data_IF_797160911237
#
_entry.id   IF_797160911237
#
_cell.length_a   1.000
_cell.length_b   1.000
_cell.length_c   1.000
_cell.angle_alpha   90.00
_cell.angle_beta   90.00
_cell.angle_gamma   90.00
#
_symmetry.space_group_name_H-M   'P 1'
#
loop_
_entity.id
_entity.type
_entity.pdbx_description
1 polymer ?
#
# COMPACT_ATOMS: atom_id res chain seq x y z
N UNK A 1 -40.15 30.29 39.94
CA UNK A 1 -39.05 31.02 40.63
C UNK A 1 -37.85 30.76 40.33
N UNK A 2 -37.15 32.17 39.31
CA UNK A 2 -35.91 32.23 38.65
C UNK A 2 -34.84 32.22 39.87
N UNK A 3 -33.92 31.30 39.03
CA UNK A 3 -32.55 31.82 39.66
C UNK A 3 -32.11 33.40 39.54
N UNK A 4 -31.66 34.12 40.67
CA UNK A 4 -31.41 35.51 40.24
C UNK A 4 -29.81 35.16 39.61
N UNK A 5 -30.02 36.13 38.62
CA UNK A 5 -28.57 35.80 37.59
C UNK A 5 -28.78 34.86 36.60
N UNK A 6 -29.48 34.08 36.06
CA UNK A 6 -30.07 33.01 35.31
C UNK A 6 -30.25 33.78 33.83
N UNK A 7 -31.04 34.86 33.97
CA UNK A 7 -31.43 35.74 32.81
C UNK A 7 -30.50 35.93 32.20
N UNK A 8 -29.54 36.52 32.91
CA UNK A 8 -28.09 37.52 32.33
C UNK A 8 -26.89 36.43 32.11
N UNK A 9 -26.76 35.61 32.71
CA UNK A 9 -25.93 34.01 32.60
C UNK A 9 -26.46 34.06 30.68
N UNK A 10 -27.69 33.64 30.61
CA UNK A 10 -28.08 32.95 29.21
C UNK A 10 -27.77 34.26 28.11
N UNK A 11 -28.41 35.69 28.48
CA UNK A 11 -28.12 36.56 27.83
C UNK A 11 -26.78 36.75 27.63
N UNK A 12 -25.41 36.25 28.63
CA UNK A 12 -24.27 36.83 27.95
C UNK A 12 -23.61 35.70 27.33
N UNK A 13 -24.37 34.12 27.46
CA UNK A 13 -24.21 33.26 26.88
C UNK A 13 -24.90 33.14 24.92
N UNK A 14 -25.34 33.33 25.00
CA UNK A 14 -26.29 34.15 23.72
C UNK A 14 -25.20 34.96 23.26
N UNK A 15 -25.10 36.08 23.36
CA UNK A 15 -23.88 37.00 23.24
C UNK A 15 -22.91 36.56 22.55
N UNK A 16 -22.27 35.56 23.91
CA UNK A 16 -20.72 35.36 23.25
C UNK A 16 -20.91 34.29 21.95
N UNK A 17 -22.22 33.53 21.61
CA UNK A 17 -22.55 32.49 21.02
C UNK A 17 -22.62 33.06 19.59
N UNK A 18 -23.28 33.99 19.69
CA UNK A 18 -23.76 35.03 18.29
C UNK A 18 -22.63 36.24 18.22
N UNK A 19 -21.85 36.49 18.88
CA UNK A 19 -20.11 37.41 18.94
C UNK A 19 -19.50 36.27 17.85
N UNK A 20 -19.51 36.67 16.37
CA UNK A 20 -18.70 35.80 15.32
C UNK A 20 -17.48 35.36 16.10
N UNK A 21 -16.95 34.42 15.25
CA UNK A 21 -15.58 33.84 15.12
C UNK A 21 -14.85 35.30 15.38
N UNK A 22 -13.92 35.48 16.77
CA UNK A 22 -12.67 35.96 16.43
C UNK A 22 -11.71 35.55 15.76
N UNK A 23 -11.28 37.09 15.06
CA UNK A 23 -10.41 36.96 14.00
C UNK A 23 -8.98 36.34 14.61
N UNK A 24 -9.20 36.09 16.20
CA UNK A 24 -7.98 35.13 16.45
C UNK A 24 -8.06 33.46 17.37
N UNK A 25 -9.29 33.17 16.88
CA UNK A 25 -9.77 31.76 16.73
C UNK A 25 -8.69 30.67 15.96
N UNK A 26 -7.60 30.81 17.73
CA UNK A 26 -6.84 29.46 16.64
C UNK A 26 -7.71 28.09 16.74
N UNK A 27 -9.10 27.68 16.54
CA UNK A 27 -9.64 26.76 16.57
C UNK A 27 -10.29 26.62 14.69
N UNK A 28 -9.55 27.42 14.11
CA UNK A 28 -9.53 27.49 12.70
C UNK A 28 -8.34 27.01 11.98
N UNK A 29 -7.13 26.44 12.99
CA UNK A 29 -5.55 26.51 12.57
C UNK A 29 -6.00 25.15 12.19
N UNK A 30 -5.09 23.93 10.78
CA UNK A 30 -5.21 22.68 11.17
C UNK A 30 -4.65 21.83 12.10
N UNK A 31 -5.05 20.89 13.02
CA UNK A 31 -4.23 20.31 13.44
C UNK A 31 -2.98 19.89 13.05
N UNK A 32 -1.91 19.33 13.99
CA UNK A 32 -0.57 18.71 13.28
C UNK A 32 -1.10 17.34 12.76
N UNK A 33 -2.14 16.86 13.46
CA UNK A 33 -2.40 15.81 12.88
C UNK A 33 -3.61 15.92 11.80
N UNK A 34 -4.37 16.62 11.59
CA UNK A 34 -5.07 17.14 10.41
C UNK A 34 -4.30 17.17 9.19
N UNK A 35 -3.16 18.00 9.61
CA UNK A 35 -2.10 18.56 8.47
C UNK A 35 -1.74 17.19 7.83
N UNK A 36 -1.36 16.22 8.90
CA UNK A 36 -0.46 14.99 8.46
C UNK A 36 -1.34 14.09 7.74
N UNK A 37 -2.74 14.02 8.50
CA UNK A 37 -4.12 13.19 7.13
C UNK A 37 -4.12 13.65 6.15
N UNK A 38 -4.10 15.54 6.09
CA UNK A 38 -4.01 15.63 4.49
C UNK A 38 -2.84 15.47 3.49
N UNK A 39 -1.84 15.15 4.33
CA UNK A 39 -0.37 14.95 3.41
C UNK A 39 -0.51 13.49 3.22
N UNK A 40 -0.80 12.38 4.08
CA UNK A 40 -1.21 11.12 3.61
C UNK A 40 -1.99 10.76 2.79
N UNK A 41 -3.30 11.23 2.81
CA UNK A 41 -4.27 11.56 1.51
C UNK A 41 -3.32 12.09 0.28
N UNK A 42 -2.97 12.91 -0.13
CA UNK A 42 -1.98 13.34 -1.19
C UNK A 42 -1.05 12.21 -1.54
N UNK A 43 0.18 11.70 -0.35
CA UNK A 43 0.88 10.92 -0.70
C UNK A 43 0.12 9.84 -1.09
N UNK A 44 -1.12 9.55 -0.98
CA UNK A 44 -2.14 8.38 -1.74
C UNK A 44 -2.48 8.25 -2.81
N UNK A 45 -2.78 9.60 -3.32
CA UNK A 45 -3.29 9.87 -4.62
C UNK A 45 -2.48 9.74 -5.62
N UNK A 46 -0.99 10.52 -5.46
CA UNK A 46 0.24 10.78 -5.81
C UNK A 46 0.61 9.87 -6.55
N UNK A 47 0.71 8.09 -5.32
CA UNK A 47 1.51 7.40 -5.51
C UNK A 47 0.41 6.09 -6.80
N UNK A 48 -0.49 6.40 -6.13
CA UNK A 48 -1.48 5.88 -7.30
C UNK A 48 -1.76 6.21 -8.53
N UNK A 49 -1.63 7.38 -8.69
CA UNK A 49 -1.82 8.06 -10.19
C UNK A 49 -0.34 7.97 -10.77
N UNK A 50 0.81 7.60 -9.95
CA UNK A 50 2.08 7.33 -10.76
C UNK A 50 2.32 5.77 -10.42
N UNK A 51 1.08 4.84 -10.21
CA UNK A 51 1.82 3.91 -10.37
C UNK A 51 1.04 3.54 -11.55
N UNK A 52 -0.30 3.96 -11.61
CA UNK A 52 -1.30 3.72 -12.72
C UNK A 52 -0.54 4.07 -14.41
N UNK A 53 0.08 5.49 -14.51
CA UNK A 53 0.82 5.63 -15.51
C UNK A 53 1.93 4.73 -15.94
N UNK A 54 2.84 4.01 -14.94
CA UNK A 54 4.00 2.97 -15.15
C UNK A 54 3.36 2.26 -15.25
N UNK A 55 2.59 1.50 -14.93
CA UNK A 55 1.61 0.28 -15.28
C UNK A 55 1.75 0.01 -17.06
N UNK A 56 0.91 0.96 -17.59
CA UNK A 56 1.36 1.20 -18.80
C UNK A 56 2.29 1.04 -19.43
N UNK A 57 3.56 1.18 -19.15
CA UNK A 57 5.17 1.01 -19.72
C UNK A 57 5.47 -0.43 -19.76
N UNK A 58 4.38 -1.38 -18.35
CA UNK A 58 5.00 -2.50 -18.32
C UNK A 58 4.95 -3.46 -19.57
N UNK A 59 5.67 -4.37 -19.61
CA UNK A 59 5.43 -4.99 -20.73
C UNK A 59 4.18 -6.25 -20.14
N UNK A 60 3.79 -6.82 -21.78
CA UNK A 60 2.41 -7.64 -21.34
C UNK A 60 2.39 -8.92 -20.29
N UNK A 61 3.35 -9.45 -20.78
CA UNK A 61 4.20 -10.41 -19.55
C UNK A 61 3.93 -10.15 -18.15
N UNK A 62 4.19 -8.64 -18.01
CA UNK A 62 4.62 -8.29 -16.75
C UNK A 62 3.10 -7.68 -16.19
N UNK A 63 2.02 -6.94 -16.97
CA UNK A 63 0.60 -6.64 -17.10
C UNK A 63 0.00 -7.85 -16.50
N UNK A 64 -0.17 -9.52 -17.25
CA UNK A 64 -0.76 -10.68 -16.87
C UNK A 64 -0.68 -10.42 -15.12
N UNK A 65 0.12 -9.93 -14.47
CA UNK A 65 0.07 -10.38 -13.45
C UNK A 65 -0.68 -9.31 -12.02
N UNK A 66 -1.39 -8.57 -12.89
CA UNK A 66 -2.34 -7.36 -12.62
C UNK A 66 -1.82 -6.22 -11.07
N UNK A 67 -0.30 -6.35 -11.01
CA UNK A 67 0.34 -5.93 -9.27
C UNK A 67 -0.02 -4.96 -9.55
N UNK A 68 -0.73 -4.78 -8.25
CA UNK A 68 -0.94 -3.26 -7.63
C UNK A 68 0.56 -2.85 -6.50
N UNK A 69 0.47 -1.31 -6.56
CA UNK A 69 1.59 -1.11 -6.30
C UNK A 69 1.78 -1.19 -4.15
N UNK A 70 2.50 -1.83 -3.71
CA UNK A 70 2.30 -1.51 -2.26
C UNK A 70 3.66 -1.65 -1.70
N UNK A 71 4.19 0.18 -1.01
CA UNK A 71 5.03 0.33 -0.03
C UNK A 71 5.28 -0.67 1.40
N UNK A 72 4.27 -0.94 1.86
CA UNK A 72 4.31 -1.99 2.73
C UNK A 72 4.99 -3.65 2.43
N UNK A 73 5.51 -4.63 3.03
CA UNK A 73 5.93 -5.71 3.01
C UNK A 73 4.91 -6.67 2.63
N UNK A 74 4.92 -7.11 1.83
CA UNK A 74 4.11 -8.39 1.38
C UNK A 74 4.20 -9.14 2.87
N UNK A 75 3.03 -10.08 3.41
CA UNK A 75 2.73 -10.80 4.27
C UNK A 75 3.88 -11.98 3.95
N UNK A 76 3.94 -12.27 2.40
CA UNK A 76 5.08 -13.58 2.20
C UNK A 76 6.02 -14.06 2.30
N UNK A 77 6.53 -12.20 2.39
CA UNK A 77 7.96 -12.54 2.98
C UNK A 77 8.54 -12.89 4.13
N UNK A 78 7.34 -12.97 4.90
CA UNK A 78 7.62 -13.41 6.61
C UNK A 78 7.53 -14.62 7.08
N UNK A 79 7.13 -15.87 5.72
CA UNK A 79 7.48 -17.19 5.78
C UNK A 79 8.52 -17.82 5.28
N UNK A 80 8.93 -18.63 6.58
CA UNK A 80 10.51 -19.08 6.26
C UNK A 80 11.19 -19.40 5.14
N UNK A 81 12.14 -19.37 5.07
CA UNK A 81 13.05 -19.09 3.64
C UNK A 81 12.64 -20.49 2.55
N UNK A 82 12.53 -21.95 3.46
CA UNK A 82 12.27 -22.70 2.46
C UNK A 82 10.85 -23.13 2.04
N UNK A 83 9.97 -22.49 2.33
CA UNK A 83 8.34 -21.56 2.05
C UNK A 83 8.02 -21.26 0.99
N UNK A 84 8.47 -19.53 1.49
CA UNK A 84 9.15 -18.30 -0.01
C UNK A 84 9.60 -18.82 -0.91
N UNK A 85 10.72 -19.96 -0.83
CA UNK A 85 11.25 -20.59 -1.90
C UNK A 85 10.45 -21.33 -2.77
N UNK A 86 10.04 -21.89 -2.53
CA UNK A 86 9.05 -22.77 -2.91
C UNK A 86 7.69 -22.29 -3.85
N UNK A 87 7.21 -21.10 -2.86
CA UNK A 87 6.52 -20.37 -3.20
C UNK A 87 6.78 -19.62 -4.92
N UNK A 88 7.88 -18.58 -4.74
CA UNK A 88 8.21 -18.14 -5.70
C UNK A 88 8.82 -18.99 -6.98
N UNK A 89 9.12 -20.27 -6.58
CA UNK A 89 9.41 -21.16 -7.34
C UNK A 89 7.99 -21.49 -7.92
N UNK A 90 6.84 -21.94 -7.86
CA UNK A 90 5.29 -21.90 -7.82
C UNK A 90 4.72 -20.60 -9.04
N UNK A 91 4.85 -19.48 -8.34
CA UNK A 91 4.35 -18.49 -8.79
C UNK A 91 5.15 -18.09 -9.87
N UNK A 92 5.96 -18.57 -10.40
CA UNK A 92 7.13 -17.93 -11.23
C UNK A 92 7.35 -18.50 -12.55
N UNK A 93 7.33 -19.79 -12.09
CA UNK A 93 7.68 -21.35 -12.68
C UNK A 93 9.41 -21.24 -12.93
N UNK A 94 10.35 -20.57 -11.66
CA UNK A 94 11.13 -20.91 -11.84
C UNK A 94 11.41 -21.82 -10.69
N UNK A 95 11.66 -23.05 -11.15
CA UNK A 95 12.05 -24.13 -10.24
C UNK A 95 11.34 -25.31 -11.27
N UNK A 96 11.03 -25.46 -12.65
CA UNK A 96 11.36 -26.39 -13.84
C UNK A 96 12.44 -26.32 -14.22
N UNK A 97 13.92 -27.10 -13.66
CA UNK A 97 15.12 -27.41 -14.28
C UNK A 97 15.10 -27.12 -15.29
N UNK A 98 14.44 -28.02 -16.01
CA UNK A 98 14.41 -28.69 -17.52
C UNK A 98 14.03 -27.14 -18.08
N UNK A 99 12.83 -26.50 -17.64
CA UNK A 99 12.44 -25.80 -18.75
C UNK A 99 13.17 -24.18 -18.53
N UNK A 100 14.03 -23.62 -17.48
CA UNK A 100 14.92 -22.86 -16.98
C UNK A 100 16.34 -23.09 -17.98
N UNK A 101 16.87 -23.83 -17.71
CA UNK A 101 17.76 -24.56 -18.99
C UNK A 101 17.44 -23.79 -19.79
N UNK A 102 16.67 -24.37 -20.34
CA UNK A 102 16.04 -24.39 -21.99
C UNK A 102 16.11 -23.23 -22.49
N UNK A 103 14.79 -22.48 -21.61
CA UNK A 103 14.63 -21.06 -21.68
C UNK A 103 15.94 -19.54 -21.77
N UNK A 104 17.17 -20.31 -20.95
CA UNK A 104 18.39 -19.17 -20.49
C UNK A 104 19.57 -20.19 -21.68
N UNK A 105 19.31 -21.03 -22.77
CA UNK A 105 20.09 -21.87 -23.31
C UNK A 105 21.25 -22.16 -22.44
N UNK A 106 20.90 -22.52 -21.46
CA UNK A 106 22.28 -23.49 -20.89
C UNK A 106 22.58 -24.91 -21.38
N UNK A 107 23.31 -25.06 -22.36
CA UNK A 107 23.56 -26.47 -22.79
C UNK A 107 23.97 -27.35 -21.75
N UNK A 108 25.08 -27.03 -20.96
CA UNK A 108 25.94 -27.94 -20.05
C UNK A 108 25.05 -28.78 -19.04
N UNK A 109 23.66 -28.33 -18.90
CA UNK A 109 23.22 -28.71 -17.72
C UNK A 109 22.12 -30.04 -18.36
N UNK A 110 22.24 -31.31 -17.45
CA UNK A 110 21.82 -32.75 -17.97
C UNK A 110 20.24 -32.22 -17.38
N UNK A 111 19.65 -32.02 -18.06
CA UNK A 111 17.74 -32.17 -17.66
C UNK A 111 17.09 -33.31 -17.38
N UNK A 112 17.66 -34.81 -17.30
CA UNK A 112 17.17 -35.84 -17.03
C UNK A 112 17.80 -36.64 -16.04
N UNK A 113 17.05 -36.94 -15.13
CA UNK A 113 17.50 -37.58 -14.00
C UNK A 113 18.38 -39.45 -14.79
N UNK A 114 18.96 -40.23 -13.91
CA UNK A 114 19.62 -40.97 -14.03
C UNK A 114 18.24 -42.24 -14.57
N UNK A 115 17.17 -41.80 -13.51
CA UNK A 115 15.69 -42.95 -13.58
C UNK A 115 15.21 -42.59 -15.05
N UNK A 116 15.03 -41.61 -16.10
CA UNK A 116 14.67 -40.86 -17.13
C UNK A 116 13.73 -40.01 -16.89
N UNK A 117 13.50 -39.31 -15.69
CA UNK A 117 12.70 -38.02 -16.50
C UNK A 117 13.34 -37.04 -15.79
N UNK A 118 12.41 -35.86 -15.96
CA UNK A 118 12.79 -34.62 -16.40
C UNK A 118 13.16 -34.36 -14.21
N UNK A 119 14.47 -33.39 -14.16
CA UNK A 119 14.77 -32.78 -13.18
C UNK A 119 14.16 -32.19 -12.82
N UNK A 120 13.29 -32.39 -11.38
CA UNK A 120 12.27 -31.20 -10.94
C UNK A 120 13.30 -30.42 -9.23
N UNK A 121 13.14 -29.29 -8.97
CA UNK A 121 13.67 -28.67 -8.00
C UNK A 121 13.69 -29.48 -6.43
#
# INVERSE_FOLDING_TARGET
MGIEGNEMADELADAGANEGRMDNDRSAEPTISGIGTIARALANVTTSDWWSRSYTGLSASYRKWELGYAIAEPSELRLPRTSLHRLLAARTAHGDFAQYHRRFGHNDAELNCLCGYKKNP
#
